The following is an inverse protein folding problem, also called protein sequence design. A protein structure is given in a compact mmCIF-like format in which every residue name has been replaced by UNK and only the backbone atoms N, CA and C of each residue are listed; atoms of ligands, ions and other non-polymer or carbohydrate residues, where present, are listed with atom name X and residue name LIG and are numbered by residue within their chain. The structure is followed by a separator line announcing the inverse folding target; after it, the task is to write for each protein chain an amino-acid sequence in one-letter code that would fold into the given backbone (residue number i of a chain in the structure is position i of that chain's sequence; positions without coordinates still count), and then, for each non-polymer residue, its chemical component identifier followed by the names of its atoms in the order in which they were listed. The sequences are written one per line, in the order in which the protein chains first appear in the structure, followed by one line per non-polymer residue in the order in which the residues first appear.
data_IF_701996479470
#
_entry.id   IF_701996479470
#
_cell.length_a   1.000
_cell.length_b   1.000
_cell.length_c   1.000
_cell.angle_alpha   90.00
_cell.angle_beta   90.00
_cell.angle_gamma   90.00
#
_symmetry.space_group_name_H-M   'P 1'
#
loop_
_entity.id
_entity.type
_entity.pdbx_description
1 polymer ?
#
# COMPACT_ATOMS: atom_id res chain seq x y z
N UNK A 1 -12.17 37.64 -50.40
CA UNK A 1 -11.58 36.50 -49.79
C UNK A 1 -12.05 36.87 -47.97
N UNK A 2 -12.79 36.27 -47.23
CA UNK A 2 -12.47 36.48 -46.35
C UNK A 2 -11.18 35.92 -45.31
N UNK A 3 -10.77 36.63 -44.54
CA UNK A 3 -10.01 36.56 -43.60
C UNK A 3 -10.57 36.16 -42.23
N UNK A 4 -10.16 34.44 -41.43
CA UNK A 4 -10.64 34.25 -40.58
C UNK A 4 -9.93 34.59 -39.30
N UNK A 5 -9.81 35.57 -38.60
CA UNK A 5 -9.12 35.56 -37.60
C UNK A 5 -9.19 34.24 -36.54
N UNK A 6 -8.63 34.04 -35.99
CA UNK A 6 -7.78 32.96 -35.28
C UNK A 6 -7.96 34.08 -33.89
N UNK A 7 -8.82 33.44 -33.00
CA UNK A 7 -8.84 34.46 -31.51
C UNK A 7 -8.34 33.26 -30.83
N UNK A 8 -6.94 33.63 -30.21
CA UNK A 8 -6.27 33.01 -28.83
C UNK A 8 -7.10 32.90 -28.04
N UNK A 9 -7.98 31.78 -27.79
CA UNK A 9 -8.48 31.60 -26.13
C UNK A 9 -7.45 30.94 -25.47
N UNK A 10 -6.87 31.90 -24.53
CA UNK A 10 -6.20 31.90 -23.95
C UNK A 10 -6.86 31.40 -22.27
N UNK A 11 -6.93 30.35 -22.42
CA UNK A 11 -7.69 29.66 -21.02
C UNK A 11 -6.69 30.32 -19.60
N UNK A 12 -6.75 31.08 -18.43
CA UNK A 12 -6.23 31.37 -17.64
C UNK A 12 -6.55 30.01 -16.80
N UNK A 13 -5.55 29.41 -16.96
CA UNK A 13 -4.96 28.69 -15.55
C UNK A 13 -5.30 29.31 -13.90
N UNK A 14 -6.03 29.48 -13.72
CA UNK A 14 -6.11 29.59 -12.42
C UNK A 14 -5.57 29.11 -11.08
N UNK A 15 -4.30 28.58 -10.94
CA UNK A 15 -3.90 28.14 -9.87
C UNK A 15 -4.39 27.50 -8.41
N UNK A 16 -4.88 26.62 -8.52
CA UNK A 16 -5.72 25.96 -7.44
C UNK A 16 -3.86 25.60 -6.60
N UNK A 17 -4.10 26.21 -5.00
CA UNK A 17 -3.36 25.89 -4.72
C UNK A 17 -3.32 24.57 -3.91
N UNK A 18 -2.12 23.66 -4.00
CA UNK A 18 -1.68 22.43 -3.64
C UNK A 18 -2.29 23.04 -1.65
N UNK A 19 -3.07 22.37 -1.60
CA UNK A 19 -3.15 22.79 -0.36
C UNK A 19 -2.16 21.71 1.00
N UNK A 20 -1.38 23.07 0.94
CA UNK A 20 0.14 22.08 1.72
C UNK A 20 -0.33 21.37 2.59
N UNK A 21 0.22 20.13 2.86
CA UNK A 21 0.09 19.19 4.27
C UNK A 21 0.15 20.03 5.47
N UNK A 22 -0.70 19.60 5.89
CA UNK A 22 -0.54 20.24 7.32
C UNK A 22 1.12 19.67 7.97
N UNK A 23 1.15 20.83 9.07
CA UNK A 23 2.25 19.84 10.17
C UNK A 23 1.35 19.14 10.81
N UNK A 24 0.40 18.46 11.16
CA UNK A 24 -0.40 17.94 12.07
C UNK A 24 -0.43 16.49 11.04
N UNK A 25 -0.55 16.57 9.58
CA UNK A 25 -0.42 15.78 8.87
C UNK A 25 0.76 14.85 8.76
N UNK A 26 1.64 15.82 8.84
CA UNK A 26 3.47 15.42 8.50
C UNK A 26 4.18 14.33 9.80
N UNK A 27 3.48 15.11 11.20
CA UNK A 27 3.68 14.32 12.47
C UNK A 27 3.14 12.97 12.29
N UNK A 28 1.57 12.86 12.00
CA UNK A 28 0.63 11.89 11.85
C UNK A 28 1.49 10.90 11.37
N UNK A 29 2.09 10.68 9.62
CA UNK A 29 3.24 10.25 9.37
C UNK A 29 4.05 9.92 9.58
N UNK A 30 4.85 11.02 10.12
CA UNK A 30 6.05 10.47 11.01
C UNK A 30 5.75 9.05 11.89
N UNK A 31 4.74 9.80 13.14
CA UNK A 31 4.15 8.43 13.76
C UNK A 31 4.28 7.05 12.94
N UNK A 32 3.05 7.11 12.06
CA UNK A 32 2.56 5.63 11.58
C UNK A 32 4.34 4.94 10.70
N UNK A 33 4.97 5.60 10.04
CA UNK A 33 6.45 5.48 9.92
C UNK A 33 7.55 4.78 11.15
N UNK A 34 7.68 4.72 12.33
CA UNK A 34 8.22 4.55 13.74
C UNK A 34 7.53 3.14 13.43
N UNK A 35 6.07 2.52 13.52
CA UNK A 35 6.12 0.79 13.68
C UNK A 35 5.99 0.87 12.23
N UNK A 36 7.21 -0.42 12.09
CA UNK A 36 6.98 -1.45 10.72
C UNK A 36 5.45 -1.69 10.07
N UNK A 37 4.59 -2.18 11.23
CA UNK A 37 3.58 -2.78 10.41
C UNK A 37 2.58 -1.66 10.71
N UNK A 38 2.99 -0.66 11.35
CA UNK A 38 1.71 0.38 10.73
C UNK A 38 2.06 1.07 9.46
N UNK A 39 3.47 0.84 9.20
CA UNK A 39 4.00 1.88 7.97
C UNK A 39 3.40 1.17 6.82
N UNK A 40 4.27 -0.26 6.96
CA UNK A 40 3.77 -1.15 5.92
C UNK A 40 1.96 -0.94 5.56
N UNK A 41 1.08 -1.37 6.45
CA UNK A 41 -0.16 -1.33 6.31
C UNK A 41 -0.98 -0.36 5.70
N UNK A 42 0.12 1.09 5.61
CA UNK A 42 0.11 2.25 5.35
C UNK A 42 0.08 2.60 3.93
N UNK A 43 1.31 2.32 3.42
CA UNK A 43 2.06 2.18 2.32
C UNK A 43 1.01 1.28 1.31
N UNK A 44 0.46 -0.04 1.93
CA UNK A 44 -0.33 -0.95 1.18
C UNK A 44 -1.92 -0.56 0.62
N UNK A 45 -2.76 0.64 1.71
CA UNK A 45 -3.52 1.32 1.88
C UNK A 45 -3.00 2.59 0.43
N UNK A 46 -2.07 3.11 0.66
CA UNK A 46 -1.75 4.22 -0.42
C UNK A 46 -1.99 3.87 -1.97
N UNK A 47 -1.24 1.84 -2.15
CA UNK A 47 -0.55 1.92 -3.19
C UNK A 47 -2.54 1.01 -3.72
N UNK A 48 -3.12 0.54 -2.87
CA UNK A 48 -4.49 0.49 -3.08
C UNK A 48 -5.32 1.43 -3.89
N UNK A 49 -4.96 2.44 -3.33
CA UNK A 49 -5.89 4.17 -4.05
C UNK A 49 -4.91 4.76 -5.60
N UNK A 50 -3.77 3.69 -5.88
CA UNK A 50 -3.08 4.64 -6.87
C UNK A 50 -2.28 5.26 -6.27
N UNK A 51 -2.04 5.05 -5.12
CA UNK A 51 -0.69 6.74 -4.85
C UNK A 51 0.69 5.73 -4.37
N UNK A 52 1.30 5.44 -5.47
CA UNK A 52 2.40 3.77 -5.21
C UNK A 52 3.79 4.95 -5.24
N UNK A 53 3.79 6.52 -5.53
CA UNK A 53 4.85 7.70 -4.85
C UNK A 53 5.30 7.94 -3.41
N UNK A 54 3.64 8.17 -2.88
CA UNK A 54 3.37 7.99 -1.45
C UNK A 54 3.98 6.88 -0.82
N UNK A 55 3.48 5.34 -1.30
CA UNK A 55 3.64 3.86 -0.62
C UNK A 55 4.90 3.72 -0.68
N UNK A 56 5.85 4.23 -1.58
CA UNK A 56 7.27 4.09 -1.87
C UNK A 56 8.09 5.24 -0.72
N UNK A 57 7.61 6.03 -0.56
CA UNK A 57 8.27 7.23 0.46
C UNK A 57 7.80 6.53 2.03
N UNK A 58 6.87 6.15 1.96
CA UNK A 58 6.29 5.76 3.37
C UNK A 58 7.08 4.32 3.62
N UNK A 59 7.48 3.54 2.60
CA UNK A 59 8.34 2.10 2.77
C UNK A 59 9.87 2.47 3.04
N UNK A 60 10.20 3.70 2.23
CA UNK A 60 11.79 3.87 2.71
C UNK A 60 11.92 4.32 4.29
N UNK A 61 11.19 5.16 4.69
CA UNK A 61 10.54 5.73 5.92
C UNK A 61 10.76 4.65 7.09
N UNK A 62 10.30 3.83 6.58
CA UNK A 62 9.51 2.19 7.22
C UNK A 62 11.19 1.09 7.40
N UNK A 63 11.87 1.49 6.20
CA UNK A 63 13.17 0.70 5.87
C UNK A 63 14.49 1.59 6.64
N UNK A 64 14.39 3.06 6.49
CA UNK A 64 15.40 3.64 7.76
C UNK A 64 15.17 3.40 9.04
N UNK A 65 14.20 3.70 9.68
CA UNK A 65 13.48 2.84 10.95
C UNK A 65 14.04 1.31 11.20
N UNK A 66 13.53 0.26 10.31
CA UNK A 66 13.52 -0.44 10.42
C UNK A 66 14.57 -1.61 9.31
N UNK A 67 15.76 -1.31 9.22
CA UNK A 67 16.51 -1.82 8.23
C UNK A 67 16.33 -3.27 7.90
N UNK A 68 16.00 -4.23 8.62
CA UNK A 68 15.57 -5.97 8.27
C UNK A 68 14.55 -6.00 8.06
N UNK A 69 13.29 -5.15 7.94
CA UNK A 69 12.33 -5.36 7.25
C UNK A 69 11.67 -5.80 5.68
N UNK A 70 12.16 -7.46 5.78
CA UNK A 70 11.86 -8.19 4.51
C UNK A 70 10.56 -7.65 3.88
N UNK A 71 9.18 -7.63 4.53
CA UNK A 71 8.34 -7.60 4.11
C UNK A 71 8.28 -6.40 3.39
N UNK A 72 8.79 -5.00 4.43
CA UNK A 72 9.13 -3.45 3.29
C UNK A 72 9.86 -3.39 2.22
N UNK A 73 11.15 -4.36 2.12
CA UNK A 73 12.09 -4.43 0.85
C UNK A 73 10.47 -5.10 -0.54
N UNK A 74 10.25 -5.85 0.12
CA UNK A 74 9.95 -6.51 -0.59
C UNK A 74 8.82 -5.76 -2.03
N UNK A 75 7.83 -5.28 -0.59
CA UNK A 75 6.84 -4.17 -1.51
C UNK A 75 7.45 -3.27 -2.15
N UNK A 76 8.72 -2.85 -1.40
CA UNK A 76 9.44 -1.78 -2.23
C UNK A 76 9.56 -1.99 -3.69
N UNK A 77 10.16 -2.98 -3.68
CA UNK A 77 10.54 -3.87 -5.07
C UNK A 77 9.55 -3.26 -6.11
N UNK A 78 8.45 -4.32 -5.50
CA UNK A 78 7.92 -4.34 -6.77
C UNK A 78 6.73 -3.13 -6.66
N UNK A 79 6.75 -2.15 -5.71
CA UNK A 79 5.88 -1.03 -6.14
C UNK A 79 6.78 0.00 -6.75
N UNK A 80 8.15 0.22 -7.51
CA UNK A 80 8.79 0.31 -8.53
C UNK A 80 8.30 -0.15 -9.48
N UNK A 81 8.04 -1.60 -9.67
CA UNK A 81 8.02 -1.82 -10.77
C UNK A 81 6.02 -1.05 -11.44
N UNK A 82 5.38 -0.88 -10.37
CA UNK A 82 4.21 0.03 -10.62
C UNK A 82 4.33 1.28 -11.13
N UNK A 83 5.59 2.05 -11.07
CA UNK A 83 5.80 3.04 -11.60
C UNK A 83 6.42 3.39 -13.08
N UNK A 84 6.55 1.99 -13.41
CA UNK A 84 7.50 1.62 -15.24
C UNK A 84 8.89 2.13 -14.43
N UNK A 85 9.39 1.46 -13.08
CA UNK A 85 10.39 1.42 -12.61
C UNK A 85 11.39 0.19 -12.34
N UNK A 86 10.97 -0.54 -13.34
CA UNK A 86 10.38 -1.88 -13.67
C UNK A 86 12.42 -2.48 -13.27
N UNK A 87 13.48 -1.67 -13.71
CA UNK A 87 14.56 -2.24 -13.72
C UNK A 87 15.48 -1.98 -12.36
N UNK A 88 14.74 -0.76 -11.62
CA UNK A 88 15.34 -0.63 -10.04
C UNK A 88 14.68 -1.73 -9.71
N UNK A 89 13.51 -2.29 -9.94
CA UNK A 89 12.75 -3.42 -8.93
C UNK A 89 12.82 -4.27 -8.81
N UNK A 90 13.65 -4.86 -10.45
CA UNK A 90 14.35 -6.22 -10.71
C UNK A 90 15.53 -6.06 -10.18
N UNK A 91 16.19 -5.03 -9.59
CA UNK A 91 17.64 -4.77 -9.28
C UNK A 91 17.30 -5.43 -7.74
N UNK A 92 16.14 -4.85 -7.00
CA UNK A 92 16.44 -4.91 -5.87
C UNK A 92 15.99 -6.56 -5.50
N UNK A 93 14.87 -7.47 -6.33
CA UNK A 93 14.64 -8.38 -6.17
C UNK A 93 15.39 -9.38 -6.10
N UNK A 94 16.52 -9.02 -7.23
CA UNK A 94 18.00 -9.86 -7.43
C UNK A 94 18.66 -9.81 -6.56
N UNK A 95 18.87 -8.63 -5.76
CA UNK A 95 19.56 -8.72 -4.65
C UNK A 95 18.94 -9.51 -2.76
N UNK A 96 17.63 -10.09 -2.97
CA UNK A 96 16.85 -10.52 -2.22
C UNK A 96 17.22 -11.84 -2.20
N UNK A 97 17.69 -12.24 -0.49
CA UNK A 97 18.11 -14.20 -0.24
C UNK A 97 17.20 -14.71 -0.42
N UNK A 98 17.17 -16.15 -0.92
CA UNK A 98 16.07 -16.58 -1.48
C UNK A 98 15.69 -17.59 0.34
N UNK A 99 16.98 -17.44 1.39
CA UNK A 99 16.39 -18.17 2.67
C UNK A 99 15.92 -17.10 3.38
N UNK A 100 15.64 -16.17 3.19
CA UNK A 100 14.89 -14.96 3.89
C UNK A 100 13.32 -14.48 3.22
N UNK A 101 13.34 -14.85 2.25
CA UNK A 101 12.01 -14.18 1.50
C UNK A 101 11.42 -15.50 1.01
N UNK A 102 11.96 -16.65 0.36
CA UNK A 102 11.37 -17.65 0.16
C UNK A 102 11.45 -17.55 -1.28
N UNK A 103 12.00 -18.87 -2.04
CA UNK A 103 11.92 -18.73 -3.45
C UNK A 103 10.57 -18.41 -3.91
N UNK A 104 9.21 -18.88 -3.73
CA UNK A 104 8.40 -18.37 -3.94
C UNK A 104 7.85 -16.87 -3.97
N UNK A 105 8.30 -16.25 -2.66
CA UNK A 105 7.84 -14.76 -2.64
C UNK A 105 8.74 -13.97 -3.87
N UNK A 106 9.82 -14.73 -4.14
CA UNK A 106 11.08 -13.92 -5.09
C UNK A 106 10.22 -13.99 -6.47
N UNK A 107 9.71 -15.89 -6.87
CA UNK A 107 9.03 -15.66 -8.08
C UNK A 107 7.93 -14.65 -7.93
N UNK A 108 7.07 -14.63 -7.52
CA UNK A 108 6.00 -14.06 -7.05
C UNK A 108 6.15 -12.40 -7.70
N UNK A 109 7.38 -11.86 -6.57
CA UNK A 109 7.82 -10.23 -6.90
C UNK A 109 8.15 -10.03 -8.81
N UNK A 110 8.84 -11.06 -8.92
CA UNK A 110 9.54 -11.11 -10.16
C UNK A 110 8.47 -11.52 -12.22
N UNK A 111 7.07 -12.30 -11.39
CA UNK A 111 6.24 -12.22 -11.97
C UNK A 111 5.39 -10.72 -12.10
N UNK A 112 5.30 -10.28 -11.22
CA UNK A 112 4.51 -8.91 -10.92
C UNK A 112 5.46 -7.88 -11.74
N UNK A 113 6.51 -7.69 -11.82
CA UNK A 113 7.50 -6.90 -12.37
C UNK A 113 7.51 -7.21 -13.74
N UNK A 114 7.39 -8.47 -14.05
CA UNK A 114 7.80 -8.86 -15.73
C UNK A 114 6.19 -8.63 -16.71
N UNK A 115 5.48 -8.32 -15.82
CA UNK A 115 3.61 -8.12 -16.46
C UNK A 115 3.91 -6.61 -17.31
N UNK A 116 3.34 -6.10 -18.40
CA UNK A 116 3.29 -4.99 -19.19
C UNK A 116 2.43 -4.20 -18.25
N UNK A 117 2.37 -2.92 -17.78
CA UNK A 117 1.75 -2.01 -16.98
C UNK A 117 0.62 -1.93 -18.10
N UNK A 118 -0.60 -2.46 -17.65
CA UNK A 118 -1.49 -2.60 -18.87
C UNK A 118 -2.38 -1.16 -17.81
N UNK A 119 -1.91 0.07 -18.19
CA UNK A 119 -2.46 1.38 -17.85
C UNK A 119 -4.07 1.14 -17.58
N UNK A 120 -3.76 1.89 -16.38
CA UNK A 120 -5.71 1.48 -15.93
C UNK A 120 -6.35 2.43 -17.13
N UNK A 121 -7.31 1.95 -17.23
CA UNK A 121 -7.95 2.98 -18.45
C UNK A 121 -8.70 4.27 -17.56
N UNK A 122 -7.74 5.68 -18.01
CA UNK A 122 -7.76 6.66 -17.30
C UNK A 122 -9.33 7.12 -17.27
N UNK A 123 -10.27 6.66 -17.92
CA UNK A 123 -11.80 6.73 -18.16
C UNK A 123 -12.30 5.40 -17.73
N UNK A 124 -12.11 4.35 -17.15
CA UNK A 124 -12.46 3.20 -16.52
C UNK A 124 -13.92 4.10 -15.59
N UNK A 125 -15.38 3.73 -15.69
CA UNK A 125 -16.12 3.80 -14.50
C UNK A 125 -15.50 3.56 -13.01
N UNK A 126 -15.30 4.43 -12.10
CA UNK A 126 -15.06 3.97 -10.68
C UNK A 126 -15.18 2.50 -10.51
N UNK A 127 -14.11 1.64 -10.36
CA UNK A 127 -14.56 0.48 -10.32
C UNK A 127 -15.54 0.39 -8.89
N UNK A 128 -16.91 -0.28 -8.88
CA UNK A 128 -18.06 0.37 -7.73
C UNK A 128 -16.66 -0.84 -6.53
N UNK A 129 -16.76 -0.24 -5.43
CA UNK A 129 -16.19 -1.20 -4.24
C UNK A 129 -16.44 -2.52 -4.16
N UNK A 130 -15.86 -3.40 -3.73
CA UNK A 130 -16.43 -4.49 -3.76
C UNK A 130 -16.91 -4.74 -2.63
N UNK A 131 -18.41 -5.77 -3.08
CA UNK A 131 -19.38 -5.61 -1.86
C UNK A 131 -18.72 -5.63 -0.69
N UNK A 132 -19.35 -5.26 0.50
CA UNK A 132 -19.25 -5.84 1.42
C UNK A 132 -19.21 -7.02 2.07
N UNK A 133 -18.30 -7.75 2.88
CA UNK A 133 -18.24 -9.05 2.81
C UNK A 133 -19.61 -9.41 3.38
N UNK A 134 -20.24 -10.25 2.47
CA UNK A 134 -21.73 -10.64 2.63
C UNK A 134 -21.95 -10.80 4.63
N UNK A 135 -22.62 -10.05 5.13
CA UNK A 135 -22.91 -10.52 6.45
C UNK A 135 -23.21 -12.60 6.61
N UNK A 136 -22.10 -12.35 7.37
CA UNK A 136 -22.24 -13.60 7.42
C UNK A 136 -23.45 -14.53 8.28
N UNK A 137 -23.81 -15.73 8.08
CA UNK A 137 -25.35 -15.73 8.71
C UNK A 137 -25.05 -15.43 10.27
N UNK A 138 -25.99 -14.93 11.12
CA UNK A 138 -26.08 -14.73 12.67
C UNK A 138 -25.32 -15.43 12.91
N UNK A 139 -23.66 -15.45 13.90
CA UNK A 139 -23.47 -16.64 14.51
C UNK A 139 -24.13 -17.18 15.15
N UNK A 140 -24.72 -18.57 15.31
CA UNK A 140 -25.34 -19.50 16.50
C UNK A 140 -24.29 -19.39 17.70
N UNK A 141 -24.76 -18.54 18.78
CA UNK A 141 -24.08 -18.11 19.47
C UNK A 141 -23.77 -19.58 20.50
N UNK A 142 -22.20 -19.91 20.40
CA UNK A 142 -21.69 -20.75 21.42
C UNK A 142 -22.03 -20.19 23.06
N UNK A 143 -22.70 -20.85 23.00
CA UNK A 143 -23.08 -21.20 24.65
C UNK A 143 -21.45 -20.68 25.80
N UNK A 144 -21.64 -20.13 26.16
CA UNK A 144 -20.12 -19.73 27.62
C UNK A 144 -19.74 -21.08 28.09
N UNK A 145 -18.27 -21.77 27.78
CA UNK A 145 -18.32 -22.90 28.66
C UNK A 145 -18.26 -22.35 29.83
N UNK A 146 -18.85 -22.88 31.19
CA UNK A 146 -18.85 -23.04 32.18
C UNK A 146 -17.50 -22.97 33.00
N UNK A 147 -17.69 -22.35 33.69
CA UNK A 147 -16.52 -21.84 34.72
C UNK A 147 -15.76 -22.91 35.65
N UNK A 148 -14.51 -23.25 35.54
CA UNK A 148 -13.85 -24.38 36.32
C UNK A 148 -13.85 -23.96 37.99
N UNK A 149 -15.01 -24.67 38.18
CA UNK A 149 -14.63 -24.58 40.09
C UNK A 149 -13.00 -24.97 40.63
N UNK A 150 -13.01 -23.91 41.53
CA UNK A 150 -12.12 -23.96 42.34
C UNK A 150 -11.55 -25.05 43.27
N UNK A 151 -10.93 -26.19 43.06
CA UNK A 151 -10.65 -27.07 43.39
C UNK A 151 -9.67 -27.07 45.17
N UNK A 152 -10.38 -26.36 46.00
CA UNK A 152 -9.62 -26.50 47.43
C UNK A 152 -9.22 -27.66 48.13
N UNK A 153 -8.49 -28.04 47.65
CA UNK A 153 -7.54 -29.52 48.43
C UNK A 153 -6.51 -28.72 49.19
N UNK A 154 -6.91 -28.61 50.79
CA UNK A 154 -5.82 -28.53 51.74
C UNK A 154 -5.24 -29.94 51.95
N UNK A 155 -4.27 -30.51 52.51
CA UNK A 155 -3.63 -31.23 52.93
C UNK A 155 -2.26 -31.08 53.64
N UNK A 156 -2.44 -30.82 54.69
CA UNK A 156 -1.04 -31.33 56.05
C UNK A 156 0.45 -30.72 55.45
#
# INVERSE_FOLDING_TARGET
MPRIILLPLAMLAMPVPLAAQTMADLDRLTDLTTSEDSGIAAAREQARRGMYLEALSTLERVMAANPRSGAAQLLHAVYLCRIDDRQGGMVEIDRMDVEAFGQQNINDARDQCSRPYVEPVHNAPPVAPPPPPASGPPGTGSTPASTPTPNNRGKD
#
